data_IF_105077157524
#
_entry.id   IF_105077157524
#
_cell.length_a   1.000
_cell.length_b   1.000
_cell.length_c   1.000
_cell.angle_alpha   90.00
_cell.angle_beta   90.00
_cell.angle_gamma   90.00
#
_symmetry.space_group_name_H-M   'P 1'
#
loop_
_entity.id
_entity.type
_entity.pdbx_description
1 polymer ?
#
# COMPACT_ATOMS: atom_id res chain seq x y z
N UNK A 1 -5.08 5.87 -11.84
CA UNK A 1 -4.85 4.29 -12.53
C UNK A 1 -4.89 3.05 -11.58
N UNK A 2 -4.06 2.75 -10.89
CA UNK A 2 -3.93 1.64 -10.46
C UNK A 2 -4.10 1.26 -8.35
N UNK A 3 -4.62 2.51 -7.98
CA UNK A 3 -4.49 2.69 -6.54
C UNK A 3 -3.55 1.08 -5.81
N UNK A 4 -2.50 0.98 -6.44
CA UNK A 4 -1.28 0.47 -5.86
C UNK A 4 -0.84 0.76 -4.21
N UNK A 5 -0.65 -0.54 -3.73
CA UNK A 5 0.19 0.11 -2.45
C UNK A 5 1.52 -0.02 -2.27
N UNK A 6 2.64 0.41 -1.65
CA UNK A 6 1.67 1.32 -0.29
C UNK A 6 1.52 2.54 -0.87
N UNK A 7 0.83 3.29 0.01
CA UNK A 7 0.15 5.30 -0.51
C UNK A 7 0.41 5.71 1.22
N UNK A 8 1.23 6.95 0.73
CA UNK A 8 1.06 7.94 1.91
C UNK A 8 -0.63 8.17 2.46
N UNK A 9 -1.39 8.18 1.77
CA UNK A 9 -2.70 8.91 2.42
C UNK A 9 -3.52 7.50 3.06
N UNK A 10 -2.64 6.44 3.00
CA UNK A 10 -3.19 5.06 4.06
C UNK A 10 -2.56 4.89 4.75
N UNK A 11 -2.67 5.41 6.69
CA UNK A 11 -2.30 5.63 7.73
C UNK A 11 -2.48 4.27 8.73
N UNK A 12 -3.62 3.61 8.51
CA UNK A 12 -4.14 2.77 9.33
C UNK A 12 -4.68 1.88 8.53
N UNK A 13 -5.02 0.36 9.22
CA UNK A 13 -5.77 -1.11 8.61
C UNK A 13 -7.12 -0.68 8.28
N UNK A 14 -7.71 0.10 8.82
CA UNK A 14 -9.04 0.47 8.50
C UNK A 14 -9.14 1.35 6.90
N UNK A 15 -8.45 2.62 6.77
CA UNK A 15 -8.44 2.86 5.39
C UNK A 15 -7.73 2.16 4.40
N UNK A 16 -7.19 1.26 4.84
CA UNK A 16 -6.25 0.09 3.95
C UNK A 16 -7.51 -0.58 3.47
N UNK A 17 -8.59 -1.14 4.36
CA UNK A 17 -9.65 -1.76 3.94
C UNK A 17 -10.41 -1.20 3.33
N UNK A 18 -10.68 -0.38 3.08
CA UNK A 18 -11.79 1.34 3.11
C UNK A 18 -11.10 0.77 1.52
N UNK A 19 -9.89 1.41 0.96
CA UNK A 19 -9.31 1.33 -0.10
C UNK A 19 -9.03 0.56 -1.12
N UNK A 20 -8.57 -0.94 -0.43
CA UNK A 20 -8.92 -2.36 -1.27
C UNK A 20 -10.00 -2.03 -1.84
N UNK A 21 -11.42 -2.36 -0.94
CA UNK A 21 -12.64 -2.64 -1.58
C UNK A 21 -13.10 -1.29 -3.02
N UNK A 22 -12.40 -0.24 -2.83
CA UNK A 22 -12.52 0.85 -3.48
C UNK A 22 -12.35 0.07 -5.36
N UNK A 23 -13.59 0.08 -6.34
CA UNK A 23 -12.88 0.09 -7.79
C UNK A 23 -11.12 1.06 -7.93
N UNK A 24 -10.75 0.11 -8.94
CA UNK A 24 -9.88 0.73 -9.60
C UNK A 24 -10.04 1.36 -10.89
N UNK A 25 -9.42 2.41 -11.22
CA UNK A 25 -9.98 3.02 -12.65
C UNK A 25 -9.61 1.92 -13.92
N UNK A 26 -8.46 1.43 -14.49
CA UNK A 26 -8.22 0.24 -14.87
C UNK A 26 -9.07 -0.46 -15.58
N UNK A 27 -9.77 -1.28 -14.54
CA UNK A 27 -10.98 -2.49 -14.83
C UNK A 27 -12.75 -1.50 -15.43
N UNK A 28 -12.90 -0.46 -14.76
CA UNK A 28 -14.13 0.36 -14.73
C UNK A 28 -13.76 1.37 -16.15
N UNK A 29 -12.70 2.27 -16.39
CA UNK A 29 -12.47 2.75 -17.95
C UNK A 29 -10.91 2.25 -18.26
N UNK A 30 -10.50 1.94 -19.20
CA UNK A 30 -9.17 1.65 -19.69
C UNK A 30 -8.92 2.33 -20.54
N UNK A 31 -9.68 2.82 -21.38
CA UNK A 31 -8.89 4.04 -22.56
C UNK A 31 -8.55 5.21 -21.68
N UNK A 32 -9.35 5.59 -20.85
CA UNK A 32 -8.87 7.09 -19.48
C UNK A 32 -7.81 6.39 -18.77
N UNK A 33 -7.64 5.38 -18.42
CA UNK A 33 -6.09 4.65 -17.39
C UNK A 33 -5.36 4.67 -18.72
N UNK A 34 -4.85 4.15 -20.07
CA UNK A 34 -4.31 4.24 -20.97
C UNK A 34 -3.41 5.82 -21.48
N UNK A 35 -4.43 6.94 -21.71
CA UNK A 35 -4.27 8.22 -21.67
C UNK A 35 -3.23 8.89 -20.07
N UNK A 36 -3.66 8.59 -19.30
CA UNK A 36 -2.85 8.55 -17.77
C UNK A 36 -1.79 8.04 -17.94
N UNK A 37 -1.66 7.28 -18.46
CA UNK A 37 -0.66 5.95 -18.33
C UNK A 37 0.34 6.53 -19.41
N UNK A 38 0.29 7.55 -20.54
CA UNK A 38 1.34 8.10 -21.43
C UNK A 38 1.95 9.16 -20.74
N UNK A 39 1.44 9.78 -19.58
CA UNK A 39 2.43 10.52 -19.08
C UNK A 39 3.48 10.36 -18.35
N UNK A 40 3.90 8.63 -17.79
CA UNK A 40 4.49 8.60 -17.24
C UNK A 40 6.06 8.34 -18.02
N UNK A 41 7.67 8.73 -17.45
CA UNK A 41 8.56 8.97 -17.82
C UNK A 41 9.52 8.21 -16.72
N UNK A 42 9.92 6.92 -17.38
CA UNK A 42 10.92 6.00 -16.36
C UNK A 42 10.16 5.45 -15.21
N UNK A 43 10.54 5.17 -14.34
CA UNK A 43 9.97 4.13 -13.09
C UNK A 43 10.51 4.38 -11.86
N UNK A 44 10.97 5.43 -11.61
CA UNK A 44 11.28 6.39 -10.29
C UNK A 44 9.63 6.80 -9.94
N UNK A 45 9.42 6.32 -8.61
CA UNK A 45 8.39 6.97 -7.66
C UNK A 45 8.45 7.27 -6.45
N UNK A 46 8.12 8.45 -5.23
CA UNK A 46 7.98 8.33 -4.12
C UNK A 46 8.06 7.30 -3.84
N UNK A 47 8.92 6.87 -2.56
CA UNK A 47 8.70 5.84 -1.26
C UNK A 47 7.76 6.85 -0.46
N UNK A 48 6.98 6.15 -0.21
CA UNK A 48 5.53 6.48 0.49
C UNK A 48 5.75 6.13 2.05
N UNK A 49 6.55 7.44 3.54
CA UNK A 49 6.96 7.11 4.23
C UNK A 49 5.59 7.70 5.47
N UNK A 50 4.34 7.39 4.66
CA UNK A 50 3.31 7.33 6.21
C UNK A 50 2.47 5.96 5.80
N UNK A 51 2.35 5.07 4.96
CA UNK A 51 2.07 4.26 4.56
C UNK A 51 2.08 3.25 6.13
N UNK A 52 0.38 3.16 6.73
CA UNK A 52 -0.01 2.57 7.85
C UNK A 52 1.31 2.83 9.05
N UNK A 53 1.60 4.83 9.09
CA UNK A 53 2.32 4.59 10.34
C UNK A 53 1.41 4.85 11.96
N UNK A 54 0.42 5.08 11.73
CA UNK A 54 -0.56 4.58 13.32
C UNK A 54 -0.76 3.24 13.67
N UNK A 55 0.01 2.39 13.11
CA UNK A 55 0.14 0.83 12.94
C UNK A 55 1.16 0.45 14.12
N UNK A 56 0.95 -0.49 14.84
CA UNK A 56 1.94 -1.23 15.36
C UNK A 56 2.18 -2.02 14.56
N UNK A 57 3.35 -2.49 13.73
CA UNK A 57 3.56 -2.95 12.59
C UNK A 57 4.51 -4.47 13.13
N UNK A 58 4.85 -4.46 14.26
CA UNK A 58 5.33 -5.65 14.90
C UNK A 58 4.24 -6.73 15.25
N UNK A 59 4.43 -7.93 15.14
CA UNK A 59 3.61 -8.96 15.20
C UNK A 59 2.97 -8.71 16.65
N UNK A 60 2.06 -9.37 16.80
CA UNK A 60 1.11 -9.30 17.85
C UNK A 60 1.62 -9.98 19.11
N UNK A 61 1.41 -9.72 19.84
CA UNK A 61 2.09 -10.10 21.70
C UNK A 61 1.65 -11.01 22.10
N UNK A 62 1.05 -12.42 21.33
CA UNK A 62 0.31 -13.69 21.61
C UNK A 62 0.62 -14.33 20.22
N UNK A 63 0.96 -14.11 19.42
CA UNK A 63 1.66 -14.47 17.93
C UNK A 63 2.27 -15.39 17.95
N UNK A 64 2.54 -16.36 17.32
CA UNK A 64 3.64 -17.46 17.33
C UNK A 64 4.89 -16.71 16.32
N UNK A 65 4.43 -15.53 15.82
CA UNK A 65 5.05 -14.92 14.82
C UNK A 65 6.41 -13.88 16.03
N UNK A 66 5.58 -13.40 17.09
CA UNK A 66 6.30 -12.74 18.25
C UNK A 66 7.33 -14.00 19.00
N UNK A 67 7.32 -15.17 18.42
CA UNK A 67 8.44 -16.02 19.28
C UNK A 67 9.97 -15.84 18.19
N UNK A 68 9.39 -15.58 17.56
CA UNK A 68 10.88 -15.92 16.09
C UNK A 68 11.61 -14.40 16.98
N UNK A 69 12.98 -14.57 17.35
CA UNK A 69 13.97 -13.31 17.73
C UNK A 69 13.78 -12.50 16.60
N UNK A 70 14.08 -11.23 17.03
CA UNK A 70 13.76 -10.14 16.33
C UNK A 70 15.09 -9.54 15.02
N UNK A 71 16.05 -10.42 15.57
CA UNK A 71 17.07 -10.23 14.37
C UNK A 71 16.87 -11.35 13.41
N UNK A 72 15.83 -12.04 13.38
CA UNK A 72 15.72 -12.15 12.05
C UNK A 72 15.21 -11.26 11.33
N UNK A 73 14.40 -10.19 11.68
CA UNK A 73 14.32 -9.35 10.70
C UNK A 73 14.95 -7.90 10.67
N UNK A 74 15.96 -8.10 10.64
CA UNK A 74 17.21 -6.83 10.92
C UNK A 74 18.34 -7.14 10.42
#
# INVERSE_FOLDING_TARGET
>A
VFRCLPLDSIRNLRELQEHVNAQNLSPTDPEKAREELQAIQGILVHFPLHFLCEEYLLPPLKSKERMVPMEVWT
#
